data_IF_557676306083
#
_entry.id   IF_557676306083
#
_cell.length_a   1.000
_cell.length_b   1.000
_cell.length_c   1.000
_cell.angle_alpha   90.00
_cell.angle_beta   90.00
_cell.angle_gamma   90.00
#
_symmetry.space_group_name_H-M   'P 1'
#
loop_
_entity.id
_entity.type
_entity.pdbx_description
1 polymer ?
#
# COMPACT_ATOMS: atom_id res chain seq x y z
N UNK A 1 14.22 13.34 1.61
CA UNK A 1 13.92 12.53 0.80
C UNK A 1 13.54 10.78 1.28
N UNK A 2 12.55 10.70 1.89
CA UNK A 2 11.99 9.44 2.83
C UNK A 2 11.93 8.34 1.97
N UNK A 3 12.15 8.41 0.67
CA UNK A 3 11.94 7.22 -0.37
C UNK A 3 13.81 6.33 -0.33
N UNK A 4 15.14 7.10 0.11
CA UNK A 4 16.24 6.25 -0.13
C UNK A 4 16.16 5.74 1.18
N UNK A 5 15.23 6.16 2.59
CA UNK A 5 16.00 5.25 3.85
C UNK A 5 14.82 4.18 4.48
N UNK A 6 13.54 4.18 3.70
CA UNK A 6 12.49 3.21 4.11
C UNK A 6 12.84 2.08 3.13
N UNK A 7 13.31 1.24 3.88
CA UNK A 7 12.74 -0.21 2.80
C UNK A 7 11.61 -1.10 3.14
N UNK A 8 10.33 -0.59 3.21
CA UNK A 8 9.32 -0.81 3.58
C UNK A 8 8.62 0.12 2.95
N UNK A 9 7.22 -0.29 1.81
CA UNK A 9 6.91 1.18 0.96
C UNK A 9 4.93 0.71 0.77
N UNK A 10 4.29 1.63 1.52
CA UNK A 10 3.03 1.54 1.45
C UNK A 10 2.69 2.20 -0.47
N UNK A 11 2.24 1.28 -0.97
CA UNK A 11 1.64 1.97 -2.36
C UNK A 11 0.18 2.11 -2.48
N UNK A 12 -0.70 3.27 -2.37
CA UNK A 12 -2.07 3.34 -2.01
C UNK A 12 -2.50 4.05 -3.68
N UNK A 13 -3.67 4.15 -3.82
CA UNK A 13 -4.42 4.74 -5.43
C UNK A 13 -4.63 6.19 -5.04
N UNK A 14 -4.70 6.51 -4.48
CA UNK A 14 -5.09 8.23 -4.16
C UNK A 14 -3.80 8.72 -3.12
N UNK A 15 -3.61 9.70 -3.61
CA UNK A 15 -2.87 10.76 -2.65
C UNK A 15 -3.04 10.67 -1.26
N UNK A 16 -4.43 10.85 -1.17
CA UNK A 16 -5.40 11.23 0.08
C UNK A 16 -5.24 9.41 1.19
N UNK A 17 -5.26 8.43 -0.13
CA UNK A 17 -4.70 7.62 0.88
C UNK A 17 -3.55 7.58 1.52
N UNK A 18 -2.62 7.47 0.87
CA UNK A 18 -1.06 7.71 1.51
C UNK A 18 -1.57 8.00 2.52
N UNK A 19 -1.67 10.08 2.44
CA UNK A 19 -1.87 10.43 3.69
C UNK A 19 -2.34 10.31 4.89
N UNK A 20 -3.65 9.42 4.30
CA UNK A 20 -4.62 8.55 5.74
C UNK A 20 -3.64 7.52 6.18
N UNK A 21 -2.65 6.93 5.16
CA UNK A 21 -1.47 6.02 5.80
C UNK A 21 -0.69 6.69 7.13
N UNK A 22 0.10 7.58 6.40
CA UNK A 22 0.98 8.29 7.22
C UNK A 22 0.38 8.80 8.48
N UNK A 23 -0.85 9.43 8.23
CA UNK A 23 -2.04 10.25 9.60
C UNK A 23 -1.67 8.70 10.53
N UNK A 24 -2.29 7.64 10.33
CA UNK A 24 -2.87 6.38 10.71
C UNK A 24 -0.99 5.77 11.06
N UNK A 25 0.10 5.72 10.84
CA UNK A 25 1.44 5.30 10.97
C UNK A 25 2.60 5.96 10.84
N UNK A 26 2.56 7.04 11.72
CA UNK A 26 3.60 7.95 11.71
C UNK A 26 5.30 7.44 11.38
N UNK A 27 6.15 7.75 10.36
CA UNK A 27 7.01 7.51 10.23
C UNK A 27 7.23 6.33 9.04
N UNK A 28 5.77 5.63 8.53
CA UNK A 28 6.46 4.66 7.26
C UNK A 28 6.18 6.22 5.76
N UNK A 29 7.12 4.84 5.16
CA UNK A 29 6.98 5.75 3.71
C UNK A 29 5.81 5.31 2.98
N UNK A 30 5.00 6.25 2.59
CA UNK A 30 3.53 5.90 1.62
C UNK A 30 3.45 6.70 0.42
N UNK A 31 3.14 6.08 -0.66
CA UNK A 31 3.40 6.77 -2.40
C UNK A 31 2.11 6.55 -2.61
N UNK A 32 1.36 6.89 -3.46
CA UNK A 32 0.34 7.20 -4.21
C UNK A 32 0.30 6.62 -6.05
N UNK A 33 -0.15 5.76 -6.46
CA UNK A 33 0.15 5.17 -8.18
C UNK A 33 -1.49 5.81 -8.67
N UNK A 34 -2.15 6.65 -8.84
CA UNK A 34 -3.30 6.86 -9.29
C UNK A 34 -3.54 6.58 -10.99
N UNK A 35 -3.70 4.68 -10.66
CA UNK A 35 -3.92 4.30 -11.97
C UNK A 35 -2.80 3.92 -12.34
N UNK A 36 -2.48 2.36 -12.69
CA UNK A 36 -1.30 1.74 -13.19
C UNK A 36 -0.73 2.36 -14.26
N UNK A 37 -1.19 3.28 -15.08
CA UNK A 37 -0.75 3.93 -16.44
C UNK A 37 0.02 5.20 -15.80
N UNK A 38 0.01 5.58 -14.43
CA UNK A 38 0.74 6.77 -14.22
C UNK A 38 2.24 6.26 -13.56
N UNK A 39 2.97 5.10 -13.16
CA UNK A 39 4.05 4.77 -13.54
C UNK A 39 4.74 4.14 -14.77
N UNK A 40 5.66 4.99 -15.13
CA UNK A 40 6.26 5.15 -16.16
C UNK A 40 6.99 3.50 -16.22
N UNK A 41 7.48 2.91 -17.14
CA UNK A 41 8.03 1.47 -16.91
C UNK A 41 9.25 1.74 -16.45
N UNK A 42 10.41 2.75 -16.82
CA UNK A 42 11.66 3.04 -16.64
C UNK A 42 12.01 3.40 -14.89
N UNK A 43 10.34 3.72 -14.43
CA UNK A 43 10.56 4.19 -12.82
C UNK A 43 10.24 2.66 -11.90
N UNK A 44 10.24 1.55 -12.61
CA UNK A 44 9.62 0.41 -12.12
C UNK A 44 11.50 0.07 -11.58
N UNK A 45 12.71 0.32 -11.88
CA UNK A 45 13.50 -0.39 -11.19
C UNK A 45 13.92 0.73 -9.72
N UNK A 46 13.18 1.56 -9.54
CA UNK A 46 12.85 2.79 -8.41
C UNK A 46 12.44 1.60 -7.15
N UNK A 47 11.93 0.54 -7.12
CA UNK A 47 11.15 -0.40 -6.21
C UNK A 47 12.33 -1.23 -5.80
N UNK A 48 13.51 -1.31 -6.11
CA UNK A 48 14.69 -2.20 -6.17
C UNK A 48 15.05 -2.13 -4.61
N UNK A 49 15.30 -3.59 -4.36
CA UNK A 49 15.30 -3.69 -2.74
C UNK A 49 14.23 -3.67 -1.92
N UNK A 50 13.04 -2.94 -2.01
CA UNK A 50 11.71 -2.75 -1.26
C UNK A 50 11.31 -3.56 -1.40
N UNK A 51 10.67 -3.66 0.44
CA UNK A 51 9.02 -4.32 0.28
C UNK A 51 8.20 -3.37 0.58
N UNK A 52 7.37 -3.76 -1.18
CA UNK A 52 6.20 -3.00 -1.59
C UNK A 52 4.82 -3.78 -0.67
N UNK A 53 4.17 -2.66 -0.32
CA UNK A 53 2.81 -3.03 0.26
C UNK A 53 1.72 -2.26 -0.07
N UNK A 54 0.94 -3.41 -1.20
CA UNK A 54 -0.14 -2.41 -2.27
C UNK A 54 -1.50 -2.31 -1.82
N UNK A 55 -1.98 -0.98 -1.25
CA UNK A 55 -3.28 -0.64 -0.57
C UNK A 55 -4.04 -0.33 -1.22
N UNK A 56 -4.98 -1.21 -2.58
CA UNK A 56 -5.71 -0.19 -3.59
C UNK A 56 -6.64 -0.40 -2.81
N UNK A 57 -8.12 0.55 -3.81
CA UNK A 57 -9.51 0.72 -3.14
C UNK A 57 -9.83 -0.55 -3.27
N UNK A 58 -11.55 -1.14 -2.37
CA UNK A 58 -12.32 -1.97 -2.26
C UNK A 58 -13.21 -1.90 -3.75
N UNK A 59 -12.58 -1.72 -5.18
CA UNK A 59 -13.63 -1.63 -6.03
C UNK A 59 -13.09 -2.57 -7.21
N UNK A 60 -13.66 -2.51 -8.00
CA UNK A 60 -13.19 -3.23 -9.22
C UNK A 60 -12.21 -2.95 -9.97
N UNK A 61 -11.88 -1.69 -9.72
CA UNK A 61 -10.51 -0.51 -9.89
C UNK A 61 -9.10 -0.98 -9.72
N UNK A 62 -9.74 -1.14 -8.44
CA UNK A 62 -8.38 -0.88 -7.31
C UNK A 62 -8.06 -2.55 -7.02
N UNK A 63 -9.04 -3.79 -7.33
CA UNK A 63 -8.53 -4.98 -7.37
C UNK A 63 -7.73 -5.50 -9.07
N UNK A 64 -8.13 -4.67 -9.89
CA UNK A 64 -7.16 -4.55 -11.60
C UNK A 64 -5.96 -4.11 -11.48
N UNK A 65 -6.16 -2.71 -10.53
CA UNK A 65 -4.82 -1.97 -10.35
C UNK A 65 -3.51 -2.46 -9.10
N UNK A 66 -4.20 -3.52 -8.62
CA UNK A 66 -3.12 -4.40 -7.46
C UNK A 66 -2.58 -5.14 -8.31
N UNK A 67 -3.41 -6.54 -8.98
CA UNK A 67 -3.24 -7.40 -9.91
C UNK A 67 -1.89 -6.86 -10.65
N UNK A 68 -2.00 -6.38 -11.59
CA UNK A 68 -0.99 -5.00 -12.20
C UNK A 68 -0.12 -5.01 -11.80
N UNK A 69 -0.15 -4.17 -10.68
CA UNK A 69 0.96 -3.71 -10.55
C UNK A 69 1.93 -4.47 -9.35
N UNK A 70 0.98 -5.90 -8.76
CA UNK A 70 1.92 -6.66 -8.09
C UNK A 70 2.76 -7.44 -9.42
N UNK A 71 2.36 -7.36 -10.50
CA UNK A 71 2.82 -8.26 -12.00
C UNK A 71 4.09 -7.39 -12.66
N UNK A 72 4.21 -6.19 -12.11
CA UNK A 72 4.91 -4.84 -12.62
C UNK A 72 5.85 -4.78 -11.61
N UNK A 73 6.09 -4.69 -10.24
CA UNK A 73 6.56 -4.43 -9.50
C UNK A 73 8.02 -5.74 -9.15
N UNK A 74 7.04 -7.01 -9.12
CA UNK A 74 7.64 -8.41 -8.56
C UNK A 74 8.76 -8.45 -9.32
N UNK A 75 9.06 -8.28 -10.29
CA UNK A 75 10.92 -8.30 -10.75
C UNK A 75 11.72 -7.31 -10.42
N UNK A 76 11.34 -6.17 -9.81
CA UNK A 76 12.41 -5.49 -9.24
C UNK A 76 12.24 -5.07 -7.53
N UNK A 77 11.00 -5.24 -7.34
CA UNK A 77 10.88 -5.24 -5.37
C UNK A 77 11.42 -6.22 -4.91
N UNK A 78 12.01 -6.35 -3.67
CA UNK A 78 12.50 -7.42 -2.51
C UNK A 78 10.76 -8.40 -2.50
N UNK A 79 9.87 -7.67 -2.49
CA UNK A 79 8.76 -7.92 -2.16
C UNK A 79 7.55 -7.69 -2.93
N UNK A 80 6.72 -7.98 -2.70
CA UNK A 80 5.52 -7.08 -3.39
C UNK A 80 4.70 -8.09 -2.30
N UNK A 81 3.76 -7.45 -1.15
CA UNK A 81 2.56 -7.78 -0.45
C UNK A 81 1.51 -7.09 -0.86
N UNK A 82 -0.01 -7.93 -1.26
CA UNK A 82 -1.31 -7.57 -1.28
C UNK A 82 -2.28 -7.50 -0.03
N UNK A 83 -2.34 -5.57 0.51
CA UNK A 83 -3.12 -5.34 1.51
C UNK A 83 -3.83 -4.97 0.93
N UNK A 84 -5.22 -5.42 2.19
CA UNK A 84 -6.74 -4.63 1.94
C UNK A 84 -7.23 -3.38 2.69
N UNK A 85 -7.78 -2.82 2.44
CA UNK A 85 -8.62 -1.94 3.04
C UNK A 85 -9.51 -2.80 3.96
N UNK A 86 -10.16 -2.40 5.13
CA UNK A 86 -11.32 -2.96 5.74
C UNK A 86 -12.34 -3.64 5.36
N UNK A 87 -13.05 -4.77 5.31
CA UNK A 87 -14.08 -4.27 3.98
C UNK A 87 -15.45 -3.82 4.24
N UNK A 88 -15.44 -3.42 5.57
CA UNK A 88 -16.49 -1.79 5.60
C UNK A 88 -16.20 -0.90 5.36
N UNK A 89 -15.20 -0.52 4.31
CA UNK A 89 -14.52 0.46 3.96
C UNK A 89 -14.47 0.32 2.27
N UNK A 90 -14.62 1.44 1.79
CA UNK A 90 -14.12 1.87 0.03
C UNK A 90 -12.44 2.12 -0.05
N UNK A 91 -11.83 2.96 1.19
CA UNK A 91 -10.76 3.15 1.07
C UNK A 91 -10.04 3.15 2.02
N UNK A 92 -8.52 3.64 2.23
CA UNK A 92 -8.00 3.72 3.26
C UNK A 92 -8.03 5.41 4.06
N UNK A 93 -8.59 6.09 3.47
CA UNK A 93 -9.26 7.35 3.62
C UNK A 93 -10.32 7.44 4.40
N UNK A 94 -11.28 6.80 3.97
CA UNK A 94 -12.61 6.58 4.71
C UNK A 94 -12.54 5.48 5.92
N UNK A 95 -12.01 4.64 5.93
CA UNK A 95 -11.50 3.92 7.21
C UNK A 95 -10.40 5.15 8.01
N UNK A 96 -10.06 5.48 7.67
CA UNK A 96 -9.50 6.56 8.46
C UNK A 96 -10.30 7.46 9.83
N UNK A 97 -11.18 8.66 8.40
CA UNK A 97 -12.09 9.64 8.84
C UNK A 97 -13.20 8.70 10.03
N UNK A 98 -14.03 7.43 9.53
CA UNK A 98 -15.09 6.85 10.43
C UNK A 98 -14.33 5.66 11.36
N UNK A 99 -13.20 5.32 11.09
CA UNK A 99 -12.53 4.40 12.76
C UNK A 99 -11.74 5.11 13.65
N UNK A 100 -11.31 6.63 13.02
CA UNK A 100 -10.47 7.13 13.99
C UNK A 100 -9.18 6.72 14.11
N UNK A 101 -7.92 7.47 14.12
CA UNK A 101 -6.97 6.97 13.84
C UNK A 101 -6.15 5.92 14.91
N UNK A 102 -6.76 5.90 15.86
CA UNK A 102 -5.83 4.89 17.15
C UNK A 102 -6.49 3.76 16.42
N UNK A 103 -7.57 3.47 15.72
CA UNK A 103 -7.93 2.15 15.34
C UNK A 103 -7.44 1.99 14.12
N UNK A 104 -7.42 3.05 13.02
CA UNK A 104 -6.78 2.59 11.91
C UNK A 104 -5.28 2.67 12.12
N UNK A 105 -4.66 3.03 12.84
CA UNK A 105 -2.89 2.93 13.47
C UNK A 105 -3.18 1.02 13.96
N UNK A 106 -3.50 0.74 14.42
CA UNK A 106 -3.77 -0.55 15.17
C UNK A 106 -3.66 -1.95 13.82
N UNK A 107 -4.70 -1.36 12.83
CA UNK A 107 -5.27 -2.18 11.86
C UNK A 107 -3.52 -1.97 10.74
N UNK A 108 -3.51 -1.17 10.26
CA UNK A 108 -2.17 -1.08 9.40
C UNK A 108 -0.90 -1.43 10.25
N UNK A 109 -0.72 -1.39 11.54
CA UNK A 109 0.71 -1.76 11.90
C UNK A 109 0.63 -3.10 12.14
N UNK A 110 -0.38 -4.16 12.26
CA UNK A 110 -0.66 -5.89 12.16
C UNK A 110 -0.22 -5.94 10.47
N UNK A 111 -1.23 -4.82 8.81
CA UNK A 111 -1.00 -4.94 8.18
C UNK A 111 0.77 -5.41 7.85
N UNK A 112 1.29 -4.02 8.34
CA UNK A 112 3.08 -3.80 8.14
C UNK A 112 3.54 -5.13 8.79
N UNK A 113 3.01 -5.35 9.77
CA UNK A 113 4.24 -6.66 10.63
C UNK A 113 3.83 -7.57 9.91
N UNK A 114 2.78 -8.03 9.50
CA UNK A 114 2.59 -9.33 8.93
C UNK A 114 3.01 -9.37 7.41
N UNK A 115 2.96 -8.47 6.80
CA UNK A 115 3.90 -8.14 4.90
C UNK A 115 5.77 -8.74 5.62
N UNK A 116 5.97 -8.10 6.75
CA UNK A 116 7.59 -8.13 6.84
C UNK A 116 7.26 -10.16 7.21
N UNK A 117 6.26 -10.68 8.38
CA UNK A 117 6.85 -11.88 8.35
C UNK A 117 6.33 -13.20 7.11
N UNK A 118 5.40 -12.82 6.33
CA UNK A 118 5.19 -14.04 5.34
C UNK A 118 3.85 -13.71 4.18
N UNK A 119 4.69 -13.85 2.79
CA UNK A 119 3.79 -14.19 1.75
C UNK A 119 1.97 -13.98 1.78
N UNK A 120 1.85 -13.35 1.67
CA UNK A 120 0.24 -12.94 0.99
C UNK A 120 -0.74 -12.64 2.22
N UNK A 121 -1.54 -11.84 2.43
CA UNK A 121 -2.83 -11.64 3.14
C UNK A 121 -3.95 -11.65 2.29
N UNK A 122 -4.90 -13.03 2.72
CA UNK A 122 -6.05 -13.14 1.97
C UNK A 122 -6.85 -12.63 3.25
N UNK A 123 -7.45 -12.23 3.20
CA UNK A 123 -8.97 -11.86 4.24
C UNK A 123 -10.58 -12.77 3.48
N UNK A 124 -10.69 -13.72 4.15
CA UNK A 124 -11.64 -14.34 3.56
C UNK A 124 -13.06 -13.26 3.16
#
# INVERSE_FOLDING_TARGET
MMLNMSDQLFIAEGELDALSLQAALPGVAAAAIPGTQTLARDDEPLFEGKDVILVMDNDDAGRKARAELEKRLRPYARSVTQAYVHPDFSDVNEQLVKRGRKWSAGYWEAVRTEAVKRKVFRTV
#
